data_IF_572007733743
#
_entry.id   IF_572007733743
#
_cell.length_a   1.000
_cell.length_b   1.000
_cell.length_c   1.000
_cell.angle_alpha   90.00
_cell.angle_beta   90.00
_cell.angle_gamma   90.00
#
_symmetry.space_group_name_H-M   'P 1'
#
loop_
_entity.id
_entity.type
_entity.pdbx_description
1 polymer ?
#
# COMPACT_ATOMS: atom_id res chain seq x y z
N UNK A 1 -8.10 20.38 -15.55
CA UNK A 1 -8.02 19.88 -15.98
C UNK A 1 -7.80 18.39 -16.05
N UNK A 2 -8.31 17.80 -16.41
CA UNK A 2 -7.39 16.39 -16.60
C UNK A 2 -7.06 15.97 -15.58
N UNK A 3 -7.26 16.37 -14.71
CA UNK A 3 -6.11 15.94 -13.44
C UNK A 3 -6.16 14.60 -13.43
N UNK A 4 -5.24 14.13 -13.33
CA UNK A 4 -4.79 12.59 -13.19
C UNK A 4 -4.36 12.53 -11.77
N UNK A 5 -4.86 12.40 -10.76
CA UNK A 5 -4.88 12.21 -9.86
C UNK A 5 -4.02 10.60 -9.23
N UNK A 6 -2.41 10.55 -8.36
CA UNK A 6 -1.96 9.34 -8.27
C UNK A 6 -3.00 8.93 -7.13
N UNK A 7 -2.83 7.36 -7.32
CA UNK A 7 -4.05 6.63 -6.81
C UNK A 7 -2.90 6.05 -5.20
N UNK A 8 -3.33 6.20 -4.84
CA UNK A 8 -3.01 5.32 -3.00
C UNK A 8 -3.83 4.21 -2.60
N UNK A 9 -3.81 2.90 -2.28
CA UNK A 9 -4.81 1.88 -1.87
C UNK A 9 -3.89 1.90 -0.45
N UNK A 10 -4.62 1.51 0.71
CA UNK A 10 -3.59 0.71 1.64
C UNK A 10 -4.66 0.20 2.50
N UNK A 11 -4.05 -0.85 2.86
CA UNK A 11 -4.54 -1.90 3.90
C UNK A 11 -3.48 -1.92 5.01
N UNK A 12 -4.76 -1.44 5.94
CA UNK A 12 -4.05 -1.03 7.29
C UNK A 12 -5.22 -0.96 8.27
N UNK A 13 -4.54 -1.98 9.56
CA UNK A 13 -6.37 -1.97 10.24
C UNK A 13 -6.52 -1.32 11.25
N UNK A 14 -5.30 -0.40 12.10
CA UNK A 14 -5.14 0.28 13.46
C UNK A 14 -4.88 1.40 13.22
N UNK A 15 -4.47 1.76 12.28
CA UNK A 15 -4.19 3.63 12.35
C UNK A 15 -4.47 3.81 10.52
N UNK A 16 -5.32 5.20 10.62
CA UNK A 16 -5.74 6.13 9.85
C UNK A 16 -4.56 6.44 8.95
N UNK A 17 -4.15 6.17 8.11
CA UNK A 17 -3.04 6.53 7.16
C UNK A 17 -2.99 7.72 6.66
N UNK A 18 -4.36 8.30 5.98
CA UNK A 18 -4.60 10.15 5.67
C UNK A 18 -3.95 10.80 6.69
N UNK A 19 -4.35 10.61 8.26
CA UNK A 19 -4.27 10.97 9.13
C UNK A 19 -2.61 11.15 9.73
N UNK A 20 -1.86 9.96 9.42
CA UNK A 20 -0.64 10.04 9.88
C UNK A 20 0.06 10.65 8.26
N UNK A 21 -0.46 10.47 7.36
CA UNK A 21 0.14 11.63 6.27
C UNK A 21 0.32 12.54 6.54
N UNK A 22 -0.81 13.64 6.72
CA UNK A 22 -1.38 14.99 6.87
C UNK A 22 -0.48 15.45 8.03
N UNK A 23 -0.84 14.77 9.33
CA UNK A 23 0.19 15.03 10.25
C UNK A 23 1.59 15.11 10.20
N UNK A 24 2.09 14.51 9.26
CA UNK A 24 3.66 14.87 8.33
C UNK A 24 3.87 14.86 8.10
N UNK A 25 3.24 16.37 7.52
CA UNK A 25 3.09 17.37 6.31
C UNK A 25 3.04 16.62 5.12
N UNK A 26 2.58 15.95 5.00
CA UNK A 26 2.42 15.31 3.57
C UNK A 26 1.09 16.33 2.73
N UNK A 27 0.88 16.72 1.65
CA UNK A 27 0.22 17.33 1.08
C UNK A 27 -0.50 16.19 0.11
N UNK A 28 -2.06 16.05 0.20
CA UNK A 28 -2.39 14.60 -0.39
C UNK A 28 -3.55 14.81 -1.50
N UNK A 29 -2.81 16.70 -1.87
CA UNK A 29 -4.24 17.26 -3.10
C UNK A 29 -3.91 16.77 -4.29
N UNK A 30 -2.88 16.08 -4.56
CA UNK A 30 -2.94 15.67 -5.97
C UNK A 30 -2.87 13.97 -5.88
N UNK A 31 -3.29 13.65 -4.77
CA UNK A 31 -3.43 12.07 -4.71
C UNK A 31 -4.80 11.32 -3.83
N UNK A 32 -5.50 10.38 -4.77
CA UNK A 32 -6.52 9.81 -3.97
C UNK A 32 -6.30 8.75 -3.34
N UNK A 33 -6.41 8.69 -2.34
CA UNK A 33 -6.25 7.74 -0.87
C UNK A 33 -7.21 7.06 -0.65
N UNK A 34 -7.47 5.67 -1.03
CA UNK A 34 -8.49 4.93 -0.07
C UNK A 34 -8.19 3.87 1.06
N UNK A 35 -8.59 3.64 1.87
CA UNK A 35 -7.82 2.71 2.63
C UNK A 35 -9.19 1.51 2.92
N UNK A 36 -8.83 0.36 3.38
CA UNK A 36 -9.72 -0.71 3.72
C UNK A 36 -8.66 -1.13 4.89
N UNK A 37 -9.50 -1.87 6.10
CA UNK A 37 -9.35 -1.63 7.58
C UNK A 37 -8.97 -3.35 7.88
N UNK A 38 -9.22 -4.25 6.55
CA UNK A 38 -9.27 -6.17 6.69
C UNK A 38 -8.62 -5.88 5.55
N UNK A 39 -8.68 -7.10 4.84
CA UNK A 39 -7.96 -7.56 3.30
C UNK A 39 -8.89 -8.96 2.70
N UNK A 40 -10.13 -8.24 3.20
CA UNK A 40 -11.66 -9.05 2.41
C UNK A 40 -11.75 -8.30 1.10
N UNK A 41 -11.98 -9.57 0.58
CA UNK A 41 -11.56 -9.35 -1.31
C UNK A 41 -10.46 -8.36 -1.52
N UNK A 42 -9.09 -8.26 -1.30
CA UNK A 42 -8.14 -7.76 -1.66
C UNK A 42 -7.95 -7.55 -3.02
N UNK A 43 -7.86 -8.80 -3.66
CA UNK A 43 -7.35 -8.44 -5.35
C UNK A 43 -8.25 -7.96 -5.99
N UNK A 44 -9.85 -8.30 -5.67
CA UNK A 44 -10.92 -7.68 -6.20
C UNK A 44 -10.42 -5.92 -6.06
N UNK A 45 -10.75 -5.66 -5.01
CA UNK A 45 -10.23 -4.11 -4.18
C UNK A 45 -8.90 -2.65 -5.19
N UNK A 46 -7.98 -4.22 -5.36
CA UNK A 46 -6.86 -3.84 -5.90
C UNK A 46 -7.52 -3.52 -7.49
N UNK A 47 -7.86 -4.75 -8.15
CA UNK A 47 -7.92 -4.59 -9.70
C UNK A 47 -9.09 -3.54 -9.97
N UNK A 48 -10.32 -3.08 -8.60
CA UNK A 48 -10.94 -2.04 -8.99
C UNK A 48 -10.81 -0.66 -8.82
N UNK A 49 -9.72 -0.69 -7.89
CA UNK A 49 -8.99 0.81 -7.79
C UNK A 49 -7.60 1.11 -8.59
N UNK A 50 -7.09 0.02 -8.66
CA UNK A 50 -5.82 0.59 -9.85
C UNK A 50 -4.45 1.24 -9.37
N UNK A 51 -4.52 1.19 -7.75
CA UNK A 51 -3.58 2.31 -7.69
C UNK A 51 -2.38 2.32 -8.05
N UNK A 52 -1.38 3.36 -8.05
CA UNK A 52 -0.58 3.26 -8.67
C UNK A 52 1.01 3.25 -7.59
N UNK A 53 0.29 3.35 -5.99
CA UNK A 53 0.61 2.85 -4.63
C UNK A 53 0.19 2.28 -4.02
N UNK A 54 0.88 1.00 -3.58
CA UNK A 54 0.17 0.06 -3.07
C UNK A 54 0.47 -0.19 -1.23
N UNK A 55 -0.02 0.16 -0.27
CA UNK A 55 0.78 0.54 1.23
C UNK A 55 0.15 -0.64 2.15
N UNK A 56 0.69 -1.54 2.33
CA UNK A 56 0.63 -3.16 3.06
C UNK A 56 1.09 -3.16 4.36
N UNK A 57 -0.26 -3.09 5.45
CA UNK A 57 0.29 -3.74 7.07
C UNK A 57 0.46 -5.53 6.59
N UNK A 58 1.19 -5.87 7.60
CA UNK A 58 1.45 -7.34 7.58
C UNK A 58 0.51 -7.78 8.39
N UNK A 59 -0.13 -7.33 9.81
CA UNK A 59 -0.33 -7.90 10.59
C UNK A 59 -2.23 -7.37 10.67
N UNK A 60 -2.66 -7.59 9.68
CA UNK A 60 -3.92 -7.33 9.24
C UNK A 60 -5.11 -8.84 9.32
N UNK A 61 -6.34 -8.94 9.50
CA UNK A 61 -7.07 -9.66 9.32
C UNK A 61 -7.57 -9.61 7.47
N UNK A 62 -8.71 -10.89 7.07
CA UNK A 62 -8.21 -12.49 7.47
C UNK A 62 -7.06 -12.78 6.77
N UNK A 63 -6.14 -11.84 5.91
CA UNK A 63 -5.08 -11.95 5.12
C UNK A 63 -3.66 -11.45 5.26
N UNK A 64 -3.05 -11.52 6.07
CA UNK A 64 -1.91 -11.01 6.23
C UNK A 64 -1.02 -10.28 5.33
N UNK A 65 -0.39 -9.27 5.36
CA UNK A 65 0.04 -8.32 4.07
C UNK A 65 0.84 -8.92 3.56
N UNK A 66 1.79 -10.26 3.89
CA UNK A 66 2.50 -10.92 3.21
C UNK A 66 2.13 -11.91 2.39
N UNK A 67 0.82 -12.83 2.43
CA UNK A 67 0.39 -13.33 1.58
C UNK A 67 -0.59 -12.70 0.80
N UNK A 68 -1.09 -11.55 1.03
CA UNK A 68 -1.71 -10.50 -0.16
C UNK A 68 -0.93 -10.39 -1.38
N UNK A 69 0.26 -9.82 -0.53
CA UNK A 69 1.69 -9.37 -1.56
C UNK A 69 1.92 -10.63 -2.64
N UNK A 70 1.87 -11.68 -2.27
CA UNK A 70 2.42 -13.47 -2.78
C UNK A 70 1.11 -13.66 -3.79
N UNK A 71 0.44 -13.42 -3.14
CA UNK A 71 -1.45 -13.41 -3.95
C UNK A 71 -1.50 -12.28 -5.09
N UNK A 72 -0.87 -11.43 -5.07
CA UNK A 72 -1.06 -9.98 -5.70
C UNK A 72 -0.17 -10.59 -7.08
N UNK A 73 1.51 -11.16 -6.59
CA UNK A 73 2.38 -11.21 -7.38
C UNK A 73 2.13 -11.83 -8.61
N UNK A 74 1.71 -13.02 -7.71
CA UNK A 74 0.82 -14.26 -8.69
C UNK A 74 -0.04 -13.71 -10.29
N UNK A 75 -1.11 -13.07 -9.28
CA UNK A 75 -2.16 -12.68 -10.32
C UNK A 75 -1.83 -11.67 -11.25
N UNK A 76 -0.53 -10.44 -10.62
CA UNK A 76 0.57 -10.34 -12.08
C UNK A 76 0.94 -10.76 -13.42
N UNK A 77 1.88 -11.63 -12.49
CA UNK A 77 2.52 -12.95 -13.38
C UNK A 77 1.21 -13.56 -14.79
N UNK A 78 0.37 -13.87 -13.99
CA UNK A 78 -0.26 -14.57 -14.49
C UNK A 78 -1.37 -13.70 -15.51
N UNK A 79 -0.98 -12.21 -15.83
CA UNK A 79 -1.51 -11.30 -16.73
C UNK A 79 -3.15 -11.22 -16.06
N UNK A 80 -3.61 -11.35 -14.78
CA UNK A 80 -5.02 -11.29 -14.61
C UNK A 80 -5.07 -9.81 -13.78
N UNK A 81 -4.18 -8.99 -12.87
CA UNK A 81 -3.93 -7.61 -12.39
C UNK A 81 -2.89 -6.95 -12.73
N UNK A 82 -3.43 -5.60 -13.03
CA UNK A 82 -2.00 -5.08 -13.49
C UNK A 82 -1.28 -4.64 -11.78
N UNK A 83 0.25 -4.63 -11.86
CA UNK A 83 0.95 -4.47 -10.55
C UNK A 83 1.06 -2.79 -10.44
N UNK A 84 0.98 -2.51 -9.70
CA UNK A 84 1.13 -1.26 -9.09
C UNK A 84 2.67 -0.19 -9.14
N UNK A 85 2.59 0.60 -9.42
CA UNK A 85 4.00 1.05 -9.68
C UNK A 85 5.25 1.08 -8.67
N UNK A 86 4.17 1.18 -7.50
CA UNK A 86 5.05 0.68 -6.18
C UNK A 86 4.53 -0.13 -4.80
N UNK A 87 4.79 -0.96 -4.65
CA UNK A 87 4.30 -1.21 -3.32
C UNK A 87 5.27 -1.54 -2.32
N UNK A 88 4.79 -1.26 -1.18
CA UNK A 88 5.64 -0.85 0.17
C UNK A 88 5.24 -1.53 1.33
N UNK A 89 5.87 -2.17 2.51
CA UNK A 89 5.33 -2.53 3.29
C UNK A 89 5.67 -1.31 4.27
N UNK A 90 4.18 -1.46 4.86
CA UNK A 90 4.42 0.01 5.86
C UNK A 90 3.83 -0.86 7.45
N UNK A 91 4.52 -1.95 7.69
CA UNK A 91 4.77 -2.62 9.34
C UNK A 91 5.53 -1.93 9.92
N UNK A 92 4.85 -1.72 10.95
CA UNK A 92 5.88 -1.35 12.37
C UNK A 92 6.94 -2.43 12.75
N UNK A 93 6.73 -3.76 12.26
CA UNK A 93 7.54 -4.47 12.45
C UNK A 93 8.60 -4.51 11.59
N UNK A 94 9.92 -4.42 11.90
CA UNK A 94 11.00 -4.34 10.75
C UNK A 94 11.15 -5.82 9.74
N UNK A 95 10.70 -7.17 10.66
CA UNK A 95 11.08 -8.30 10.23
C UNK A 95 9.93 -8.53 9.61
N UNK A 96 8.60 -8.20 9.73
CA UNK A 96 7.97 -8.11 8.36
C UNK A 96 8.24 -7.55 7.41
N UNK A 97 8.23 -6.39 7.30
CA UNK A 97 8.87 -5.24 6.04
C UNK A 97 10.08 -6.27 5.39
N UNK A 98 11.05 -6.80 6.14
CA UNK A 98 11.71 -7.40 5.30
C UNK A 98 11.28 -8.86 4.44
N UNK A 99 10.60 -9.50 5.24
CA UNK A 99 9.97 -10.58 4.48
C UNK A 99 9.09 -10.33 3.16
N UNK A 100 8.49 -8.71 3.00
CA UNK A 100 7.84 -8.43 2.58
C UNK A 100 8.58 -8.15 0.79
N UNK A 101 10.17 -6.87 1.23
CA UNK A 101 11.02 -7.18 0.50
C UNK A 101 11.55 -8.47 0.12
N UNK A 102 11.85 -9.23 0.70
CA UNK A 102 12.75 -10.52 -0.05
C UNK A 102 10.96 -11.36 -0.87
N UNK A 103 10.09 -10.89 -0.58
CA UNK A 103 8.68 -11.48 -1.39
C UNK A 103 8.55 -10.60 -2.59
N UNK A 104 9.21 -9.37 -2.74
CA UNK A 104 8.67 -8.90 -4.10
C UNK A 104 8.10 -7.47 -4.02
N UNK A 105 7.91 -6.77 -2.55
CA UNK A 105 7.98 -5.27 -2.65
C UNK A 105 9.07 -4.21 -3.10
N UNK A 106 8.12 -3.51 -3.52
CA UNK A 106 9.58 -2.36 -4.00
C UNK A 106 10.48 -1.49 -2.63
N UNK A 107 9.80 -1.76 -1.43
CA UNK A 107 10.06 -1.12 -0.36
C UNK A 107 9.68 -1.72 0.86
N UNK A 108 10.03 -0.81 2.08
CA UNK A 108 8.96 -0.82 3.00
C UNK A 108 9.63 0.24 4.19
N UNK A 109 8.71 0.49 4.48
CA UNK A 109 9.06 1.55 5.59
C UNK A 109 7.91 1.36 7.26
N UNK A 110 8.22 1.68 8.30
CA UNK A 110 7.05 1.75 9.30
C UNK A 110 6.29 2.76 9.29
N UNK A 111 5.35 2.64 9.45
CA UNK A 111 4.03 3.36 9.09
C UNK A 111 3.56 4.74 10.09
N UNK A 112 4.80 4.87 11.19
CA UNK A 112 4.86 5.81 11.46
C UNK A 112 6.11 7.33 11.36
N UNK A 113 6.99 6.58 9.88
CA UNK A 113 8.14 7.77 9.03
C UNK A 113 7.46 7.48 7.28
N UNK A 114 5.95 6.88 7.80
CA UNK A 114 6.00 6.62 5.69
C UNK A 114 5.62 8.38 5.59
N UNK A 115 5.34 9.43 6.31
CA UNK A 115 5.08 10.40 5.63
C UNK A 115 6.32 11.21 5.23
N UNK A 116 7.45 10.46 6.07
CA UNK A 116 8.82 11.05 5.43
C UNK A 116 9.22 10.56 4.30
N UNK A 117 8.95 9.20 3.59
CA UNK A 117 9.28 8.55 2.55
C UNK A 117 9.08 9.68 1.19
N UNK A 118 10.16 9.52 0.33
CA UNK A 118 9.81 10.63 -0.65
C UNK A 118 9.21 10.13 -1.90
N UNK A 119 8.70 9.04 -1.67
CA UNK A 119 7.03 9.03 -2.94
C UNK A 119 6.23 9.92 -2.50
N UNK A 120 6.25 11.02 -1.53
CA UNK A 120 5.46 12.17 -1.44
C UNK A 120 5.64 12.89 -1.95
N UNK A 121 7.01 12.87 -2.18
CA UNK A 121 7.59 14.02 -2.87
C UNK A 121 7.64 14.08 -4.63
N UNK A 122 7.65 15.39 -5.20
CA UNK A 122 7.38 15.38 -6.51
C UNK A 122 8.47 15.95 -7.72
#
# INVERSE_FOLDING_TARGET
>A
SGDVSMRVLAFEDSYDIEKILVEGGVDLSDWELLQYWNTMDCFDRVEEFKPDLLLLDHYIPPIKGLEVLRGLLELVAANQIQRPRMILGISSSSAANEAMEHAGADGSIGKFQLAKHEVWKN
#
